data_IF_544532908976
#
_entry.id   IF_544532908976
#
_cell.length_a   1.000
_cell.length_b   1.000
_cell.length_c   1.000
_cell.angle_alpha   90.00
_cell.angle_beta   90.00
_cell.angle_gamma   90.00
#
_symmetry.space_group_name_H-M   'P 1'
#
loop_
_entity.id
_entity.type
_entity.pdbx_description
1 polymer ?
#
# COMPACT_ATOMS: atom_id res chain seq x y z
N UNK A 1 23.12 -12.90 -11.51
CA UNK A 1 23.74 -11.72 -11.09
C UNK A 1 23.31 -12.53 -9.70
N UNK A 2 24.58 -13.14 -9.29
CA UNK A 2 24.86 -13.64 -7.75
C UNK A 2 24.61 -13.30 -6.77
N UNK A 3 23.63 -13.86 -5.54
CA UNK A 3 22.94 -13.12 -4.34
C UNK A 3 23.95 -12.65 -3.86
N UNK A 4 25.46 -12.73 -3.78
CA UNK A 4 26.65 -12.06 -3.36
C UNK A 4 26.73 -10.83 -3.36
N UNK A 5 26.26 -10.26 -4.97
CA UNK A 5 26.21 -8.77 -5.28
C UNK A 5 24.62 -8.07 -4.55
N UNK A 6 23.77 -8.68 -4.21
CA UNK A 6 22.63 -7.87 -3.80
C UNK A 6 22.56 -7.93 -2.42
N UNK A 7 23.62 -9.16 -1.62
CA UNK A 7 23.99 -8.87 -0.49
C UNK A 7 24.84 -7.55 0.31
N UNK A 8 25.81 -7.37 -0.83
CA UNK A 8 26.73 -6.59 -0.44
C UNK A 8 26.31 -4.70 -0.94
N UNK A 9 25.24 -4.85 -2.33
CA UNK A 9 24.64 -3.65 -2.42
C UNK A 9 23.56 -3.00 -1.11
N UNK A 10 22.57 -4.39 -0.40
CA UNK A 10 21.89 -4.30 0.63
C UNK A 10 22.63 -4.00 1.89
N UNK A 11 23.74 -4.48 2.01
CA UNK A 11 24.64 -3.95 3.36
C UNK A 11 25.05 -2.45 3.13
N UNK A 12 25.73 -1.96 1.74
CA UNK A 12 26.07 -0.88 1.13
C UNK A 12 24.49 0.07 1.79
N UNK A 13 23.35 0.24 1.16
CA UNK A 13 22.49 0.52 1.52
C UNK A 13 22.11 0.76 3.32
N UNK A 14 22.21 -0.37 3.71
CA UNK A 14 21.61 -0.03 5.34
C UNK A 14 23.15 0.63 6.13
N UNK A 15 24.40 0.50 5.51
CA UNK A 15 24.74 1.02 5.97
C UNK A 15 25.46 2.33 5.91
N UNK A 16 24.72 3.19 4.96
CA UNK A 16 24.35 4.34 4.47
C UNK A 16 23.14 4.82 4.99
N UNK A 17 22.19 4.36 5.45
CA UNK A 17 20.91 4.31 6.21
C UNK A 17 21.22 4.45 8.04
N UNK A 18 22.29 3.65 8.39
CA UNK A 18 22.60 4.27 9.48
C UNK A 18 23.96 4.98 9.82
N UNK A 19 24.52 5.30 9.03
CA UNK A 19 25.61 6.48 9.09
C UNK A 19 24.49 7.97 8.74
N UNK A 20 23.16 7.74 8.16
CA UNK A 20 22.48 9.04 8.37
C UNK A 20 21.44 9.27 9.57
N UNK A 21 21.34 7.99 10.16
CA UNK A 21 20.68 7.71 10.95
C UNK A 21 21.62 7.73 12.43
N UNK A 22 22.88 7.68 12.47
CA UNK A 22 23.99 8.26 13.38
C UNK A 22 24.57 9.76 13.26
N UNK A 23 24.34 10.17 11.84
CA UNK A 23 24.68 11.71 11.89
C UNK A 23 23.41 12.61 12.66
N UNK A 24 22.27 12.01 13.12
CA UNK A 24 20.80 12.35 13.40
C UNK A 24 20.79 12.50 15.02
N UNK A 25 21.83 11.77 15.30
CA UNK A 25 21.83 11.44 16.84
C UNK A 25 21.20 10.64 17.66
N UNK A 26 20.18 9.78 16.33
CA UNK A 26 19.06 8.72 16.67
C UNK A 26 20.52 7.52 17.39
N UNK A 27 19.95 7.62 18.99
CA UNK A 27 20.16 5.65 19.54
C UNK A 27 19.94 4.93 19.37
N UNK A 28 18.59 4.98 18.43
CA UNK A 28 17.65 3.78 18.16
C UNK A 28 18.07 3.39 16.44
N UNK A 29 18.49 1.84 16.34
CA UNK A 29 18.19 1.84 14.61
C UNK A 29 17.32 1.95 13.95
N UNK A 30 17.50 2.41 12.79
CA UNK A 30 16.26 3.19 11.92
C UNK A 30 15.21 2.64 11.65
N UNK A 31 15.61 1.21 11.68
CA UNK A 31 14.55 -0.19 11.52
C UNK A 31 13.74 -0.31 12.57
N UNK A 32 14.12 0.05 13.72
CA UNK A 32 13.44 0.28 15.12
C UNK A 32 11.99 1.14 14.87
N UNK A 33 12.99 2.39 14.67
CA UNK A 33 11.68 3.32 14.68
C UNK A 33 10.89 3.70 13.43
N UNK A 34 11.57 2.84 12.45
CA UNK A 34 10.39 3.06 11.45
C UNK A 34 9.58 1.94 11.61
N UNK A 35 9.55 0.66 11.93
CA UNK A 35 8.52 -0.52 12.30
C UNK A 35 7.46 -0.01 13.28
N UNK A 36 8.13 0.34 14.55
CA UNK A 36 7.37 0.84 16.11
C UNK A 36 6.22 2.50 15.32
N UNK A 37 6.86 3.12 14.27
CA UNK A 37 6.17 4.28 13.91
C UNK A 37 5.02 3.40 12.44
N UNK A 38 5.67 2.97 11.88
CA UNK A 38 4.54 2.09 11.05
C UNK A 38 3.24 1.16 11.71
N UNK A 39 3.42 0.67 12.95
CA UNK A 39 2.80 0.41 13.66
C UNK A 39 1.48 1.01 14.29
N UNK A 40 2.07 2.70 14.94
CA UNK A 40 1.39 3.61 15.55
C UNK A 40 0.60 3.21 14.57
N UNK A 41 0.64 4.09 13.23
CA UNK A 41 0.12 4.81 12.11
C UNK A 41 -0.85 3.87 12.08
N UNK A 42 -0.80 2.31 11.83
CA UNK A 42 -1.69 1.52 11.26
C UNK A 42 -2.64 1.35 12.38
N UNK A 43 -2.19 1.66 13.34
CA UNK A 43 -3.40 1.55 14.49
C UNK A 43 -4.13 2.89 14.79
N UNK A 44 -3.95 4.01 14.31
CA UNK A 44 -4.53 5.00 14.61
C UNK A 44 -5.18 4.81 13.18
N UNK A 45 -4.92 4.97 11.89
CA UNK A 45 -5.84 4.20 10.83
C UNK A 45 -6.92 3.99 11.02
N UNK A 46 -6.99 2.81 11.68
CA UNK A 46 -7.59 1.62 12.20
C UNK A 46 -8.84 1.77 13.07
N UNK A 47 -8.17 2.95 14.15
CA UNK A 47 -9.57 3.47 15.09
C UNK A 47 -10.29 4.68 14.79
N UNK A 48 -9.33 5.12 13.73
CA UNK A 48 -10.29 6.21 13.24
C UNK A 48 -11.42 5.76 11.76
N UNK A 49 -11.30 4.54 12.11
CA UNK A 49 -12.54 3.53 10.71
C UNK A 49 -13.43 3.26 12.05
N UNK A 50 -14.61 4.32 11.72
CA UNK A 50 -15.64 3.89 12.49
C UNK A 50 -16.16 3.04 12.07
N UNK A 51 -16.59 1.55 11.93
CA UNK A 51 -17.20 0.36 11.94
C UNK A 51 -18.76 0.63 11.54
N UNK A 52 -19.38 1.72 12.16
CA UNK A 52 -20.62 2.04 11.38
C UNK A 52 -20.65 2.59 9.95
N UNK A 53 -19.69 3.47 9.69
CA UNK A 53 -19.13 3.97 8.05
C UNK A 53 -19.16 2.74 7.62
N UNK A 54 -18.24 2.12 7.89
CA UNK A 54 -17.60 0.76 6.80
C UNK A 54 -19.17 -0.42 6.17
N UNK A 55 -20.11 -0.17 7.46
CA UNK A 55 -21.03 -0.91 7.44
C UNK A 55 -22.50 0.38 6.37
N UNK A 56 -22.39 1.00 6.65
CA UNK A 56 -23.05 1.92 5.97
C UNK A 56 -22.22 2.29 4.62
N UNK A 57 -21.24 2.03 4.16
CA UNK A 57 -20.74 1.91 3.19
C UNK A 57 -20.74 0.50 2.61
N UNK A 58 -21.53 -0.76 2.38
CA UNK A 58 -21.36 -1.49 2.63
C UNK A 58 -21.10 -2.15 0.41
N UNK A 59 -21.44 -0.72 0.25
CA UNK A 59 -21.35 -0.92 -1.46
C UNK A 59 -20.23 -0.43 -1.71
N UNK A 60 -19.69 0.57 -1.21
CA UNK A 60 -17.80 0.31 -1.21
C UNK A 60 -16.82 -0.96 -0.79
N UNK A 61 -17.52 -1.79 -0.09
CA UNK A 61 -16.94 -2.87 0.36
C UNK A 61 -17.36 -3.94 -0.74
N UNK A 62 -18.21 -3.86 -1.11
CA UNK A 62 -18.83 -4.81 -2.37
C UNK A 62 -17.57 -4.53 -3.72
N UNK A 63 -17.48 -3.38 -3.91
CA UNK A 63 -17.03 -2.69 -4.68
C UNK A 63 -15.58 -3.09 -4.54
N UNK A 64 -15.04 -2.89 -3.58
CA UNK A 64 -13.24 -3.04 -3.41
C UNK A 64 -13.37 -5.16 -3.22
N UNK A 65 -14.30 -5.44 -2.83
CA UNK A 65 -14.01 -7.18 -3.02
C UNK A 65 -14.29 -7.85 -4.33
N UNK A 66 -15.19 -7.07 -5.24
CA UNK A 66 -15.27 -7.40 -6.53
C UNK A 66 -13.77 -6.81 -7.19
N UNK A 67 -13.22 -5.91 -6.85
CA UNK A 67 -12.27 -5.52 -7.44
C UNK A 67 -10.73 -6.05 -7.34
N UNK A 68 -10.99 -7.14 -5.73
CA UNK A 68 -10.35 -8.17 -5.59
C UNK A 68 -10.08 -9.10 -6.35
N UNK A 69 -11.55 -9.99 -6.25
CA UNK A 69 -12.02 -10.59 -7.38
C UNK A 69 -11.40 -10.43 -8.85
N UNK A 70 -11.75 -9.70 -9.46
CA UNK A 70 -11.46 -9.05 -10.47
C UNK A 70 -10.27 -8.99 -11.09
N UNK A 71 -8.93 -8.74 -10.17
CA UNK A 71 -7.66 -8.78 -10.24
C UNK A 71 -7.26 -10.33 -10.21
N UNK A 72 -7.72 -11.16 -9.21
CA UNK A 72 -7.35 -12.81 -9.38
C UNK A 72 -7.72 -13.00 -10.75
N UNK A 73 -8.92 -12.48 -11.25
CA UNK A 73 -9.26 -13.66 -12.10
C UNK A 73 -8.47 -13.38 -13.57
N UNK A 74 -8.31 -12.06 -13.46
CA UNK A 74 -7.45 -11.46 -14.68
C UNK A 74 -6.03 -11.58 -14.25
N UNK A 75 -5.22 -12.31 -13.21
CA UNK A 75 -4.07 -12.84 -13.03
C UNK A 75 -4.07 -14.36 -13.57
N UNK A 76 -4.97 -14.80 -13.33
CA UNK A 76 -5.09 -16.26 -12.96
C UNK A 76 -5.48 -16.42 -14.69
N UNK A 77 -6.09 -15.85 -15.19
CA UNK A 77 -6.62 -15.66 -16.92
C UNK A 77 -5.42 -14.95 -18.00
N UNK A 78 -5.06 -13.92 -17.89
CA UNK A 78 -4.00 -13.29 -18.76
C UNK A 78 -2.49 -13.81 -17.85
N UNK A 79 -2.15 -13.24 -16.73
CA UNK A 79 -1.34 -13.33 -16.01
C UNK A 79 -0.76 -14.60 -16.23
N UNK A 80 -1.58 -15.78 -16.07
CA UNK A 80 -0.86 -17.24 -16.41
C UNK A 80 -0.37 -17.30 -17.65
N UNK A 81 -0.82 -17.01 -18.76
CA UNK A 81 -0.80 -17.12 -20.02
C UNK A 81 0.47 -16.40 -20.27
N UNK A 82 0.91 -15.07 -19.93
CA UNK A 82 2.38 -14.52 -20.17
C UNK A 82 3.31 -15.20 -18.51
N UNK A 83 3.24 -14.89 -17.49
CA UNK A 83 4.34 -15.14 -16.82
C UNK A 83 4.26 -15.95 -16.18
N UNK A 84 3.04 -17.60 -16.47
CA UNK A 84 3.38 -18.77 -16.08
C UNK A 84 2.33 -19.26 -14.60
N UNK A 85 2.07 -19.84 -14.39
CA UNK A 85 1.20 -20.26 -13.38
C UNK A 85 1.87 -19.94 -11.80
N UNK A 86 3.29 -20.09 -11.39
CA UNK A 86 4.30 -19.89 -10.08
C UNK A 86 3.92 -18.90 -10.13
N UNK A 87 4.56 -17.86 -10.99
CA UNK A 87 4.97 -16.45 -11.12
C UNK A 87 3.64 -15.76 -10.87
N UNK A 88 2.62 -16.42 -12.05
CA UNK A 88 0.99 -15.66 -11.21
C UNK A 88 0.18 -15.78 -9.81
N UNK A 89 0.81 -17.00 -9.07
CA UNK A 89 0.23 -17.39 -7.87
C UNK A 89 1.06 -16.39 -7.03
N UNK A 90 1.91 -16.15 -7.19
CA UNK A 90 3.00 -15.60 -6.32
C UNK A 90 3.05 -14.57 -6.74
N UNK A 91 2.52 -13.67 -7.34
CA UNK A 91 2.62 -12.23 -7.64
C UNK A 91 0.86 -11.53 -7.48
N UNK A 92 0.51 -12.12 -7.04
CA UNK A 92 -1.13 -11.98 -6.89
C UNK A 92 -1.15 -11.28 -5.39
N UNK A 93 -0.70 -12.19 -4.25
CA UNK A 93 -1.14 -11.22 -3.21
C UNK A 93 -0.31 -10.08 -3.12
N UNK A 94 0.94 -9.75 -3.54
CA UNK A 94 1.92 -8.70 -3.01
C UNK A 94 0.79 -7.56 -3.96
N UNK A 95 0.24 -7.20 -5.10
CA UNK A 95 -0.34 -7.02 -5.50
C UNK A 95 -1.79 -6.07 -4.57
N UNK A 96 -2.24 -6.92 -4.07
CA UNK A 96 -3.63 -6.35 -3.46
C UNK A 96 -3.11 -6.41 -2.00
N UNK A 97 -2.36 -7.10 -1.41
CA UNK A 97 -1.84 -7.17 0.14
C UNK A 97 -0.96 -5.85 0.77
N UNK A 98 -0.04 -5.48 -0.09
CA UNK A 98 1.28 -4.34 0.29
C UNK A 98 2.29 -5.53 0.84
N UNK A 99 2.70 -4.68 1.76
CA UNK A 99 4.31 -5.22 1.92
C UNK A 99 4.34 -6.58 2.44
N UNK A 100 3.64 -7.01 3.88
CA UNK A 100 3.11 -7.88 4.70
C UNK A 100 2.85 -9.18 3.64
N UNK A 101 1.67 -9.32 2.74
CA UNK A 101 1.30 -10.08 1.46
C UNK A 101 2.82 -10.34 0.87
N UNK A 102 3.74 -9.29 0.68
CA UNK A 102 4.84 -9.95 -0.66
C UNK A 102 5.82 -10.23 0.53
N UNK A 103 5.78 -10.55 1.71
CA UNK A 103 6.67 -11.10 2.78
C UNK A 103 6.05 -12.28 3.07
N UNK A 104 5.01 -12.47 3.25
CA UNK A 104 4.37 -13.76 3.30
C UNK A 104 4.41 -14.68 2.21
N UNK A 105 4.23 -14.12 0.82
CA UNK A 105 4.23 -15.04 -0.50
C UNK A 105 5.92 -15.13 -0.64
N UNK A 106 6.99 -14.67 -0.53
CA UNK A 106 8.18 -14.64 -0.49
C UNK A 106 8.78 -15.46 0.52
N UNK A 107 8.08 -15.79 1.97
CA UNK A 107 8.50 -16.84 2.90
C UNK A 107 8.03 -18.39 2.24
N UNK A 108 6.98 -18.31 1.84
CA UNK A 108 5.59 -19.57 1.08
C UNK A 108 7.03 -19.99 -0.02
N UNK A 109 7.27 -19.29 -1.00
CA UNK A 109 7.80 -19.47 -1.95
C UNK A 109 9.75 -19.83 -2.06
N UNK A 110 10.18 -19.40 -0.86
CA UNK A 110 11.29 -20.42 -0.61
C UNK A 110 11.16 -21.67 0.27
N UNK A 111 9.91 -21.63 1.04
CA UNK A 111 9.59 -22.88 1.82
C UNK A 111 9.58 -23.98 0.48
N UNK A 112 8.73 -23.82 -0.92
CA UNK A 112 9.35 -24.72 -1.67
C UNK A 112 10.38 -25.16 -2.62
N UNK A 113 11.50 -24.37 -1.85
CA UNK A 113 12.83 -24.30 -2.34
C UNK A 113 13.13 -23.59 -3.61
N UNK A 114 12.08 -22.33 -3.75
CA UNK A 114 12.36 -22.04 -5.05
C UNK A 114 12.39 -20.42 -4.96
N UNK A 115 13.77 -20.13 -5.10
CA UNK A 115 14.00 -18.62 -4.51
C UNK A 115 13.99 -17.72 -5.54
N UNK A 116 13.98 -18.01 -6.88
CA UNK A 116 13.69 -17.27 -7.92
C UNK A 116 12.16 -16.45 -7.69
N UNK A 117 11.15 -17.04 -7.44
CA UNK A 117 9.87 -16.81 -7.02
C UNK A 117 9.57 -16.20 -5.77
N UNK A 118 10.65 -15.76 -4.69
CA UNK A 118 10.75 -15.48 -3.58
C UNK A 118 11.23 -13.92 -3.79
N UNK A 119 11.89 -13.98 -4.75
CA UNK A 119 12.71 -12.38 -5.46
C UNK A 119 11.43 -11.72 -6.14
N UNK A 120 11.06 -12.56 -6.90
CA UNK A 120 9.60 -12.25 -7.65
C UNK A 120 8.84 -12.08 -6.93
N UNK A 121 8.02 -12.04 -5.99
CA UNK A 121 6.87 -11.42 -4.81
C UNK A 121 7.36 -10.02 -4.02
N UNK A 122 8.60 -9.99 -4.36
CA UNK A 122 9.07 -8.53 -3.62
C UNK A 122 9.52 -7.53 -4.50
N UNK A 123 10.02 -8.22 -5.83
CA UNK A 123 9.94 -7.84 -7.31
C UNK A 123 8.95 -6.06 -7.54
N UNK A 124 7.55 -7.47 -7.75
CA UNK A 124 6.30 -7.09 -8.07
C UNK A 124 5.55 -6.30 -7.08
N UNK A 125 5.86 -6.45 -5.55
CA UNK A 125 5.44 -5.17 -4.58
C UNK A 125 6.38 -3.98 -5.24
N UNK A 126 7.47 -3.71 -5.04
CA UNK A 126 8.14 -2.60 -5.23
C UNK A 126 7.71 -2.50 -6.97
N UNK A 127 7.75 -2.47 -7.77
CA UNK A 127 7.10 -2.14 -9.32
C UNK A 127 5.79 -1.74 -9.34
N UNK A 128 4.77 -2.25 -8.97
CA UNK A 128 3.14 -1.54 -8.52
C UNK A 128 3.35 -0.30 -7.65
N UNK A 129 4.45 -0.10 -6.74
CA UNK A 129 4.89 1.41 -5.80
C UNK A 129 5.12 2.23 -7.08
N UNK A 130 6.27 1.82 -7.99
CA UNK A 130 7.10 2.58 -8.37
C UNK A 130 6.19 3.01 -10.00
N UNK A 131 5.14 2.10 -10.03
CA UNK A 131 3.89 2.94 -11.86
C UNK A 131 2.65 3.32 -10.28
N UNK A 132 2.54 2.81 -9.54
CA UNK A 132 1.26 3.12 -9.12
C UNK A 132 1.19 4.76 -8.50
N UNK A 133 1.96 4.75 -7.57
CA UNK A 133 1.98 6.19 -6.52
C UNK A 133 2.16 7.38 -8.27
N UNK A 134 3.24 7.13 -8.74
CA UNK A 134 2.84 8.44 -9.84
C UNK A 134 1.67 8.86 -10.43
N UNK A 135 1.38 7.55 -10.97
CA UNK A 135 -0.52 7.64 -11.90
C UNK A 135 -1.63 8.16 -10.88
N UNK A 136 -1.61 7.43 -9.44
CA UNK A 136 -2.35 8.05 -8.71
C UNK A 136 -2.45 8.96 -8.33
N UNK A 137 -1.01 9.91 -8.12
CA UNK A 137 -0.58 10.97 -7.75
C UNK A 137 -1.25 12.12 -8.98
N UNK A 138 -1.17 11.64 -10.50
CA UNK A 138 -1.98 12.40 -11.37
C UNK A 138 -3.31 12.39 -11.81
N UNK A 139 -3.86 11.12 -11.42
CA UNK A 139 -5.25 11.68 -11.30
C UNK A 139 -5.97 12.14 -10.26
N UNK A 140 -5.53 12.17 -9.12
CA UNK A 140 -5.66 12.79 -7.93
C UNK A 140 -5.48 14.04 -8.05
N UNK A 141 -4.25 14.43 -8.72
CA UNK A 141 -3.96 16.49 -9.41
C UNK A 141 -5.23 16.71 -10.11
N UNK A 142 -5.30 15.71 -10.96
CA UNK A 142 -7.02 16.31 -12.08
C UNK A 142 -8.03 16.50 -11.82
N UNK A 143 -8.59 15.20 -10.99
CA UNK A 143 -9.58 15.44 -10.18
C UNK A 143 -9.51 16.91 -9.10
N UNK A 144 -8.69 16.92 -7.88
CA UNK A 144 -9.11 17.62 -7.46
C UNK A 144 -8.69 19.61 -7.98
N UNK A 145 -7.94 19.33 -9.54
CA UNK A 145 -8.07 20.38 -9.94
C UNK A 145 -9.92 20.92 -11.00
N UNK A 146 -10.67 19.84 -11.00
CA UNK A 146 -11.61 19.81 -11.64
C UNK A 146 -12.37 20.03 -10.72
N UNK A 147 -12.58 19.69 -9.47
CA UNK A 147 -13.09 19.69 -8.15
C UNK A 147 -13.02 21.12 -7.64
N UNK A 148 -11.84 21.87 -8.07
CA UNK A 148 -11.28 23.12 -7.02
C UNK A 148 -12.21 24.38 -8.30
N UNK A 149 -12.12 24.07 -9.57
CA UNK A 149 -13.01 24.61 -10.65
C UNK A 149 -14.02 24.98 -10.38
N UNK A 150 -15.00 23.69 -10.40
CA UNK A 150 -16.35 23.55 -9.82
C UNK A 150 -16.49 24.39 -8.55
N UNK A 151 -16.31 24.16 -7.66
CA UNK A 151 -16.17 25.06 -6.72
C UNK A 151 -16.21 26.44 -6.79
N UNK A 152 -15.24 27.30 -7.35
CA UNK A 152 -14.77 28.57 -7.45
C UNK A 152 -15.99 29.04 -9.00
N UNK A 153 -16.55 28.19 -9.83
CA UNK A 153 -17.87 29.06 -10.65
C UNK A 153 -18.86 28.01 -9.81
N UNK A 154 -19.21 28.74 -8.46
CA UNK A 154 -20.16 28.10 -7.34
C UNK A 154 -21.02 27.31 -7.98
N UNK A 155 -20.67 25.89 -8.44
CA UNK A 155 -21.59 24.66 -8.52
C UNK A 155 -21.94 24.52 -7.29
N UNK A 156 -22.77 23.61 -7.20
CA UNK A 156 -22.88 22.89 -5.68
C UNK A 156 -22.47 21.42 -6.01
N UNK A 157 -21.07 21.74 -6.00
CA UNK A 157 -20.15 20.39 -6.42
C UNK A 157 -20.59 19.36 -4.81
N UNK A 158 -21.20 18.61 -5.43
CA UNK A 158 -21.74 17.25 -4.41
C UNK A 158 -20.69 16.61 -4.22
N UNK A 159 -19.75 16.55 -3.37
CA UNK A 159 -18.59 15.83 -2.51
C UNK A 159 -19.48 15.28 -1.90
N UNK A 160 -19.83 13.44 -2.25
CA UNK A 160 -19.93 12.63 -1.34
C UNK A 160 -19.53 12.84 -0.14
N UNK A 161 -19.71 13.69 0.87
CA UNK A 161 -19.24 13.82 2.27
C UNK A 161 -19.53 12.09 2.43
N UNK A 162 -18.53 11.31 2.66
CA UNK A 162 -18.00 10.38 3.49
C UNK A 162 -18.95 11.01 5.05
N UNK A 163 -19.84 10.57 5.58
CA UNK A 163 -20.28 10.81 6.77
C UNK A 163 -19.10 10.60 8.05
N UNK A 164 -18.31 11.25 8.22
CA UNK A 164 -17.18 11.29 9.15
C UNK A 164 -18.17 11.89 10.42
N UNK A 165 -18.43 10.95 10.89
CA UNK A 165 -19.67 11.05 12.23
C UNK A 165 -18.55 12.80 13.14
N UNK A 166 -18.78 13.65 13.09
CA UNK A 166 -18.56 14.56 13.69
C UNK A 166 -19.41 15.13 14.45
N UNK A 167 -20.26 14.34 14.98
CA UNK A 167 -21.46 14.08 16.10
C UNK A 167 -20.38 14.25 17.57
N UNK A 168 -20.64 15.72 18.25
CA UNK A 168 -20.93 15.53 19.55
C UNK A 168 -19.39 15.61 20.34
N UNK A 169 -18.65 16.83 20.05
CA UNK A 169 -18.10 18.16 20.71
C UNK A 169 -18.60 18.82 21.30
N UNK A 170 -19.80 18.71 21.62
CA UNK A 170 -20.70 20.06 22.04
C UNK A 170 -20.85 21.13 22.89
N UNK A 171 -20.32 22.25 22.18
CA UNK A 171 -20.83 23.49 22.60
C UNK A 171 -19.29 23.96 23.35
N UNK A 172 -19.57 25.24 21.99
CA UNK A 172 -19.02 26.69 22.49
C UNK A 172 -19.44 26.94 23.41
N UNK A 173 -18.61 27.60 24.55
CA UNK A 173 -19.06 28.35 25.67
C UNK A 173 -18.68 29.49 25.51
N UNK A 174 -18.74 30.35 26.16
CA UNK A 174 -18.91 31.55 25.60
C UNK A 174 -17.42 32.45 25.71
#
# INVERSE_FOLDING_TARGET
MSAILALVLVLVTMTIGDIVSTKTKAFVPSVFVAGVAIYILITHMGTMMNVKELMSQWKTVVISIAGIAGIILFLMTIGVLILGRETAIVGTPPLTGGIVAALLMQQAAKATGNENLAIVAILIYVVQGFVGYPITSVLLKKEGKRLLEGFRKGEKVSVQTTRTSESDAKKLLP
#
